data_IF_009537177593
#
_entry.id   IF_009537177593
#
_cell.length_a   1.000
_cell.length_b   1.000
_cell.length_c   1.000
_cell.angle_alpha   90.00
_cell.angle_beta   90.00
_cell.angle_gamma   90.00
#
_symmetry.space_group_name_H-M   'P 1'
#
loop_
_entity.id
_entity.type
_entity.pdbx_description
1 polymer ?
#
# COMPACT_ATOMS: atom_id res chain seq x y z
N UNK A 1 -46.61 -19.52 32.62
CA UNK A 1 -45.90 -18.83 34.14
C UNK A 1 -45.14 -17.68 33.77
N UNK A 2 -45.81 -16.50 33.76
CA UNK A 2 -44.75 -15.44 33.53
C UNK A 2 -44.40 -14.86 35.10
N UNK A 3 -43.21 -14.63 35.19
CA UNK A 3 -42.19 -14.01 35.98
C UNK A 3 -42.63 -12.46 35.68
N UNK A 4 -43.18 -12.03 37.34
CA UNK A 4 -43.22 -10.72 37.19
C UNK A 4 -41.20 -10.46 37.47
N UNK A 5 -41.26 -8.91 36.91
CA UNK A 5 -39.66 -8.67 36.24
C UNK A 5 -39.64 -7.24 37.29
N UNK A 6 -39.35 -7.43 38.27
CA UNK A 6 -38.77 -6.42 39.29
C UNK A 6 -38.27 -5.26 38.72
N UNK A 7 -39.12 -3.52 38.99
CA UNK A 7 -38.40 -2.74 38.79
C UNK A 7 -36.38 -2.91 38.51
N UNK A 8 -36.27 -3.26 39.66
CA UNK A 8 -34.23 -3.58 39.88
C UNK A 8 -33.90 -4.71 38.98
N UNK A 9 -34.92 -5.57 39.01
CA UNK A 9 -34.32 -6.29 38.11
C UNK A 9 -34.17 -5.60 35.98
N UNK A 10 -35.20 -4.96 35.97
CA UNK A 10 -35.06 -4.44 34.12
C UNK A 10 -34.42 -3.25 34.73
N UNK A 11 -33.78 -2.44 35.71
CA UNK A 11 -32.33 -1.46 35.62
C UNK A 11 -31.05 -2.16 35.67
N UNK A 12 -30.74 -3.43 36.47
CA UNK A 12 -29.65 -4.22 36.43
C UNK A 12 -29.55 -4.29 34.88
N UNK A 13 -30.29 -4.88 34.13
CA UNK A 13 -30.20 -5.77 32.58
C UNK A 13 -29.94 -4.35 31.84
N UNK A 14 -30.32 -3.14 32.24
CA UNK A 14 -30.29 -2.16 31.15
C UNK A 14 -28.84 -1.47 31.28
N UNK A 15 -28.51 -1.16 32.83
CA UNK A 15 -27.53 -1.46 32.91
C UNK A 15 -25.91 -2.16 32.46
N UNK A 16 -26.38 -3.31 32.43
CA UNK A 16 -25.17 -4.50 32.11
C UNK A 16 -25.31 -4.23 30.23
N UNK A 17 -26.32 -3.77 29.92
CA UNK A 17 -26.49 -3.58 28.29
C UNK A 17 -26.17 -2.05 27.89
N UNK A 18 -25.62 -0.90 28.72
CA UNK A 18 -25.22 -0.07 28.44
C UNK A 18 -23.31 -0.73 28.68
N UNK A 19 -23.43 -1.09 29.95
CA UNK A 19 -21.50 -1.51 29.68
C UNK A 19 -20.80 -2.07 28.68
N UNK A 20 -21.70 -3.19 27.92
CA UNK A 20 -21.42 -4.21 26.77
C UNK A 20 -21.64 -3.27 25.50
N UNK A 21 -22.18 -1.98 25.35
CA UNK A 21 -22.46 -1.13 24.37
C UNK A 21 -20.53 0.20 24.17
N UNK A 22 -20.30 0.17 25.37
CA UNK A 22 -19.11 0.99 25.39
C UNK A 22 -17.64 0.41 25.17
N UNK A 23 -18.14 -1.08 24.93
CA UNK A 23 -16.79 -1.42 24.70
C UNK A 23 -16.83 -1.80 22.94
N UNK A 24 -17.13 -0.97 22.13
CA UNK A 24 -16.16 -1.14 20.74
C UNK A 24 -15.37 -0.04 20.70
N UNK A 25 -13.69 -0.28 21.02
CA UNK A 25 -12.96 0.38 20.61
C UNK A 25 -12.36 0.60 19.25
N UNK A 26 -13.17 1.38 18.32
CA UNK A 26 -13.07 2.15 17.02
C UNK A 26 -11.88 3.04 17.48
N UNK A 27 -10.78 2.68 17.50
CA UNK A 27 -9.61 3.83 17.37
C UNK A 27 -9.66 4.49 15.76
N UNK A 28 -10.31 5.87 15.79
CA UNK A 28 -10.14 6.31 14.33
C UNK A 28 -8.47 6.50 14.28
N UNK A 29 -8.01 5.50 13.05
CA UNK A 29 -7.30 5.41 12.61
C UNK A 29 -6.92 6.81 11.45
N UNK A 30 -5.94 7.89 12.20
CA UNK A 30 -6.05 8.62 11.17
C UNK A 30 -5.70 10.61 11.47
N UNK A 31 -5.74 10.52 12.70
CA UNK A 31 -5.70 11.88 12.95
C UNK A 31 -3.90 12.42 14.22
N UNK A 32 -3.02 11.59 13.79
CA UNK A 32 -1.86 11.34 14.26
C UNK A 32 -1.24 11.95 13.08
N UNK A 33 -0.89 12.79 12.91
CA UNK A 33 -0.09 13.12 11.92
C UNK A 33 1.54 13.56 11.84
N UNK A 34 1.90 12.02 11.83
CA UNK A 34 3.66 12.16 12.58
C UNK A 34 4.59 11.95 10.89
N UNK A 35 4.29 13.81 10.82
CA UNK A 35 5.38 14.16 9.97
C UNK A 35 6.72 14.23 10.64
N UNK A 36 8.04 13.67 9.94
CA UNK A 36 9.52 13.86 10.54
C UNK A 36 9.54 15.20 10.55
N UNK A 37 10.09 15.58 11.91
CA UNK A 37 10.35 17.26 11.90
C UNK A 37 11.45 17.51 10.69
N UNK A 38 11.26 18.96 9.65
CA UNK A 38 11.79 19.16 8.75
C UNK A 38 11.68 18.53 7.41
N UNK A 39 10.34 17.67 7.51
CA UNK A 39 10.25 16.93 5.89
C UNK A 39 9.00 17.76 5.53
N UNK A 40 9.38 19.07 5.11
CA UNK A 40 8.13 19.35 4.25
C UNK A 40 7.23 19.34 2.86
N UNK A 41 8.88 19.22 1.84
CA UNK A 41 8.34 18.83 0.85
C UNK A 41 9.43 17.65 0.26
N UNK A 42 8.93 16.90 -0.91
CA UNK A 42 9.62 15.66 -1.43
C UNK A 42 9.34 15.48 -2.69
N UNK A 43 10.67 14.68 -3.25
CA UNK A 43 10.70 14.51 -4.68
C UNK A 43 10.39 12.94 -4.93
N UNK A 44 10.22 12.36 -6.11
CA UNK A 44 10.27 11.18 -6.05
C UNK A 44 10.36 10.92 -7.87
N UNK A 45 11.82 10.42 -7.96
CA UNK A 45 12.16 10.08 -9.13
C UNK A 45 11.91 8.63 -9.81
N UNK A 46 11.87 8.98 -10.88
CA UNK A 46 11.61 7.27 -11.39
C UNK A 46 12.33 6.59 -10.96
N UNK A 47 11.85 5.43 -10.49
CA UNK A 47 12.18 4.12 -9.57
C UNK A 47 13.18 3.51 -10.22
N UNK A 48 14.32 3.21 -9.86
CA UNK A 48 15.68 2.27 -10.28
C UNK A 48 14.51 0.71 -10.99
N UNK A 49 14.50 0.33 -12.20
CA UNK A 49 15.10 -1.10 -12.30
C UNK A 49 15.73 -1.68 -12.73
N UNK A 50 16.12 -2.87 -11.47
CA UNK A 50 16.97 -3.61 -11.69
C UNK A 50 16.70 -4.73 -12.09
N UNK A 51 15.39 -5.43 -12.44
CA UNK A 51 14.59 -6.50 -13.39
C UNK A 51 15.13 -6.59 -14.57
N UNK A 52 14.61 -7.13 -15.27
CA UNK A 52 14.03 -8.10 -16.40
C UNK A 52 13.15 -6.98 -17.39
N UNK A 53 11.82 -6.88 -16.74
CA UNK A 53 11.20 -6.55 -17.45
C UNK A 53 10.71 -4.59 -17.39
N UNK A 54 11.02 -4.83 -18.68
CA UNK A 54 11.39 -3.26 -19.36
C UNK A 54 9.82 -2.35 -18.65
N UNK A 55 10.00 -0.94 -18.58
CA UNK A 55 9.04 -0.32 -18.16
C UNK A 55 8.20 0.10 -17.02
N UNK A 56 8.94 -1.63 -16.37
CA UNK A 56 7.90 -2.05 -14.97
C UNK A 56 7.98 -0.73 -14.24
N UNK A 57 9.33 0.27 -14.04
CA UNK A 57 9.39 1.54 -12.66
C UNK A 57 7.98 2.54 -13.37
N UNK A 58 7.94 2.58 -14.48
CA UNK A 58 6.39 3.44 -14.48
C UNK A 58 5.05 3.50 -14.03
N UNK A 59 4.76 2.09 -13.71
CA UNK A 59 3.27 2.20 -12.88
C UNK A 59 3.81 1.96 -11.45
N UNK A 60 4.98 1.92 -11.03
CA UNK A 60 5.70 2.11 -9.98
C UNK A 60 5.42 3.53 -9.20
N UNK A 61 6.38 4.14 -10.47
CA UNK A 61 6.51 5.82 -10.31
C UNK A 61 5.51 6.52 -10.24
N UNK A 62 4.40 6.32 -10.86
CA UNK A 62 3.40 7.21 -10.97
C UNK A 62 2.61 6.60 -9.80
N UNK A 63 2.48 5.74 -9.50
CA UNK A 63 1.39 4.66 -8.40
C UNK A 63 2.10 5.93 -7.21
N UNK A 64 3.06 5.91 -6.87
CA UNK A 64 3.40 6.44 -5.70
C UNK A 64 3.47 8.70 -5.88
N UNK A 65 3.82 9.11 -6.94
CA UNK A 65 3.49 9.96 -7.07
C UNK A 65 2.10 10.09 -6.90
N UNK A 66 1.14 9.62 -7.34
CA UNK A 66 -0.44 10.05 -7.05
C UNK A 66 -0.97 9.68 -5.62
N UNK A 67 -0.30 8.76 -5.21
CA UNK A 67 -0.65 8.40 -3.94
C UNK A 67 0.15 9.19 -2.54
N UNK A 68 1.41 9.73 -3.02
CA UNK A 68 1.77 10.95 -1.92
C UNK A 68 1.39 12.56 -2.33
N UNK A 69 0.72 12.87 -3.55
CA UNK A 69 0.44 14.06 -4.13
C UNK A 69 -1.32 13.74 -3.17
N UNK A 70 -1.84 13.03 -3.27
CA UNK A 70 -3.17 12.98 -2.73
C UNK A 70 -3.72 12.96 -1.46
N UNK A 71 -2.39 12.36 -0.95
CA UNK A 71 -2.34 12.56 0.80
C UNK A 71 -1.71 13.86 1.65
N UNK A 72 -1.43 14.98 0.93
CA UNK A 72 -1.07 16.13 0.97
C UNK A 72 -0.52 16.38 2.35
N UNK A 73 0.19 15.69 3.10
CA UNK A 73 0.99 16.04 4.72
C UNK A 73 2.39 15.98 3.89
N UNK A 74 2.58 15.88 3.06
CA UNK A 74 3.78 16.26 2.64
C UNK A 74 4.00 16.83 1.05
N UNK A 75 4.14 18.10 0.47
CA UNK A 75 4.31 18.91 -0.66
C UNK A 75 5.30 18.11 -1.70
N UNK A 76 4.75 17.38 -2.62
CA UNK A 76 5.57 16.92 -3.57
C UNK A 76 5.48 17.67 -4.30
N UNK A 77 6.94 18.02 -4.75
CA UNK A 77 7.90 18.98 -5.57
C UNK A 77 8.76 18.31 -6.89
N UNK A 78 9.40 19.47 -7.73
CA UNK A 78 10.02 19.37 -8.29
C UNK A 78 11.99 19.25 -7.62
N UNK A 79 12.40 18.19 -7.75
CA UNK A 79 13.87 17.81 -7.14
C UNK A 79 14.37 19.38 -6.62
N UNK A 80 14.80 20.48 -7.80
CA UNK A 80 15.21 21.54 -7.03
C UNK A 80 14.71 22.63 -5.48
N UNK A 81 13.61 22.04 -5.36
CA UNK A 81 12.74 22.51 -4.53
C UNK A 81 12.06 21.57 -3.10
N UNK A 82 13.05 20.46 -3.44
CA UNK A 82 12.14 19.80 -2.56
C UNK A 82 13.56 19.23 -1.29
N UNK A 83 12.93 19.50 -0.03
CA UNK A 83 14.14 19.19 0.95
C UNK A 83 14.78 17.33 0.81
N UNK A 84 13.68 16.51 0.65
CA UNK A 84 13.61 15.26 0.96
C UNK A 84 13.42 14.12 -0.92
N UNK A 85 14.01 13.43 -0.75
CA UNK A 85 14.16 12.83 -2.20
C UNK A 85 13.58 11.15 -1.82
N UNK A 86 12.37 10.68 -1.70
CA UNK A 86 11.85 9.13 -1.74
C UNK A 86 12.19 8.37 -3.16
N UNK A 87 13.22 7.78 -2.97
CA UNK A 87 14.28 6.79 -3.85
C UNK A 87 13.37 5.46 -3.77
N UNK A 88 12.94 4.97 -4.95
CA UNK A 88 12.49 3.58 -4.89
C UNK A 88 13.20 2.29 -6.10
N UNK A 89 13.75 1.24 -5.93
CA UNK A 89 14.35 0.14 -6.57
C UNK A 89 13.70 -0.88 -6.84
N UNK A 90 13.57 -1.38 -7.71
CA UNK A 90 12.79 -2.17 -8.25
C UNK A 90 13.77 -3.66 -8.49
N UNK A 91 13.99 -4.46 -7.23
CA UNK A 91 14.72 -5.31 -6.73
C UNK A 91 14.47 -6.93 -8.05
N UNK A 92 13.31 -7.09 -8.01
CA UNK A 92 12.80 -8.52 -8.76
C UNK A 92 11.12 -8.57 -8.98
N UNK A 93 11.14 -8.99 -10.15
CA UNK A 93 9.92 -9.33 -10.77
C UNK A 93 9.77 -10.73 -11.59
N UNK A 94 8.89 -11.65 -10.51
CA UNK A 94 8.63 -12.51 -10.98
C UNK A 94 7.30 -13.08 -11.53
N UNK A 95 7.15 -13.71 -12.18
CA UNK A 95 5.91 -14.40 -12.58
C UNK A 95 5.52 -16.16 -12.89
N UNK A 96 4.58 -16.46 -12.15
CA UNK A 96 4.05 -17.59 -11.90
C UNK A 96 3.07 -17.90 -12.35
N UNK A 97 2.50 -19.11 -13.65
CA UNK A 97 1.67 -19.55 -12.82
C UNK A 97 0.93 -20.78 -11.51
N UNK A 98 -0.45 -19.75 -11.38
CA UNK A 98 -0.80 -20.77 -10.13
C UNK A 98 -2.04 -21.56 -10.80
N UNK A 99 -2.43 -21.61 -11.61
CA UNK A 99 -3.41 -22.44 -11.79
C UNK A 99 -3.90 -23.11 -13.22
N UNK A 100 -4.75 -24.32 -13.81
CA UNK A 100 -4.14 -24.78 -14.85
C UNK A 100 -5.77 -25.29 -15.40
N UNK A 101 -6.16 -25.19 -16.70
CA UNK A 101 -7.12 -25.79 -17.11
C UNK A 101 -6.80 -28.08 -17.23
N UNK A 102 -7.84 -28.36 -17.60
CA UNK A 102 -7.53 -29.95 -18.01
C UNK A 102 -6.36 -30.12 -19.00
N UNK A 103 -6.47 -29.03 -19.60
CA UNK A 103 -4.93 -29.62 -20.88
C UNK A 103 -3.69 -29.38 -20.36
N UNK A 104 -3.93 -28.54 -19.14
CA UNK A 104 -2.46 -28.03 -18.70
C UNK A 104 -2.16 -26.45 -19.06
N UNK A 105 -2.78 -26.11 -19.64
CA UNK A 105 -2.73 -24.52 -20.10
C UNK A 105 -3.08 -23.62 -18.50
N UNK A 106 -2.17 -22.69 -18.35
CA UNK A 106 -2.53 -21.62 -17.49
C UNK A 106 -3.75 -20.73 -17.25
N UNK A 107 -4.37 -21.15 -16.38
CA UNK A 107 -5.47 -19.85 -16.35
C UNK A 107 -5.26 -18.73 -15.68
N UNK A 108 -4.35 -18.78 -14.80
CA UNK A 108 -4.11 -17.38 -13.81
C UNK A 108 -2.79 -17.37 -13.35
N UNK A 109 -2.01 -15.99 -13.67
CA UNK A 109 -0.99 -15.94 -13.38
C UNK A 109 -0.86 -15.21 -11.81
N UNK A 110 0.13 -15.35 -10.94
CA UNK A 110 0.65 -14.52 -10.06
C UNK A 110 1.94 -13.74 -10.20
N UNK A 111 1.58 -12.67 -10.12
CA UNK A 111 2.74 -11.33 -10.40
C UNK A 111 3.88 -10.84 -8.73
N UNK A 112 4.56 -11.39 -8.42
CA UNK A 112 5.37 -10.85 -7.02
C UNK A 112 6.67 -9.61 -7.40
N UNK A 113 6.13 -8.36 -6.81
CA UNK A 113 7.39 -7.67 -7.03
C UNK A 113 8.33 -7.32 -5.68
N UNK A 114 9.44 -7.16 -5.51
CA UNK A 114 10.24 -6.99 -4.63
C UNK A 114 10.84 -5.40 -4.57
N UNK A 115 10.51 -4.42 -3.47
CA UNK A 115 10.62 -2.94 -3.61
C UNK A 115 11.90 -2.42 -2.17
N UNK A 116 12.85 -2.10 -2.87
CA UNK A 116 13.84 -1.25 -1.37
C UNK A 116 13.31 0.07 -2.14
N UNK A 117 12.88 0.94 -0.22
CA UNK A 117 12.33 2.31 -0.64
C UNK A 117 13.37 3.47 0.59
N UNK A 118 13.71 4.11 0.29
CA UNK A 118 15.03 5.10 0.87
C UNK A 118 14.41 6.43 0.65
N UNK A 119 13.85 7.26 2.30
CA UNK A 119 14.03 8.82 2.04
C UNK A 119 14.99 8.76 2.57
N UNK A 120 15.25 10.37 2.49
CA UNK A 120 16.77 10.92 1.92
C UNK A 120 16.68 12.41 2.24
N UNK A 121 17.27 12.80 3.03
CA UNK A 121 16.86 14.72 2.69
C UNK A 121 18.59 14.83 2.21
N UNK A 122 18.35 16.31 1.52
CA UNK A 122 19.18 17.12 0.48
C UNK A 122 20.73 16.62 0.53
N UNK A 123 20.54 16.75 1.93
CA UNK A 123 21.86 16.53 2.87
C UNK A 123 22.58 14.69 2.53
N UNK A 124 22.21 14.11 2.15
CA UNK A 124 22.17 12.46 2.04
C UNK A 124 22.12 11.99 3.23
N UNK A 125 21.61 12.60 4.77
CA UNK A 125 20.86 11.51 5.24
C UNK A 125 19.61 10.96 5.09
N UNK A 126 19.81 9.45 5.82
CA UNK A 126 18.84 8.63 5.26
C UNK A 126 18.08 9.30 6.76
N UNK A 127 16.16 9.38 6.33
CA UNK A 127 15.40 9.79 7.36
C UNK A 127 14.25 8.76 7.75
N UNK A 128 14.05 7.70 6.40
CA UNK A 128 13.73 6.27 7.04
C UNK A 128 13.79 5.47 5.53
N UNK A 129 13.59 4.03 5.88
CA UNK A 129 14.21 2.52 4.82
C UNK A 129 13.01 2.05 4.60
N UNK A 130 12.38 1.41 3.96
CA UNK A 130 12.24 0.04 3.67
C UNK A 130 12.74 -0.78 2.79
N UNK A 131 13.19 -1.82 2.92
CA UNK A 131 13.58 -3.04 2.11
C UNK A 131 12.95 -4.15 2.11
N UNK A 132 13.04 -4.42 0.94
CA UNK A 132 12.40 -6.40 0.72
C UNK A 132 11.07 -5.91 0.71
N UNK A 133 10.53 -5.20 1.01
CA UNK A 133 9.20 -5.04 0.87
C UNK A 133 8.66 -5.83 -0.41
N UNK A 134 7.23 -6.14 -0.57
CA UNK A 134 7.08 -7.44 -1.24
C UNK A 134 5.81 -6.94 -1.76
N UNK A 135 5.17 -6.98 -2.86
CA UNK A 135 3.47 -6.80 -3.28
C UNK A 135 3.46 -8.26 -4.26
N UNK A 136 2.39 -8.58 -4.24
CA UNK A 136 2.09 -9.56 -5.27
C UNK A 136 0.29 -9.28 -5.39
N UNK A 137 0.01 -9.77 -6.86
CA UNK A 137 -1.17 -10.09 -7.42
C UNK A 137 -1.16 -10.76 -8.84
N UNK A 138 -2.35 -11.31 -8.72
CA UNK A 138 -3.10 -11.95 -9.70
C UNK A 138 -3.65 -11.45 -11.12
N UNK A 139 -3.60 -12.22 -12.06
CA UNK A 139 -4.28 -11.59 -13.36
C UNK A 139 -4.66 -13.16 -14.05
N UNK A 140 -5.87 -12.84 -14.76
CA UNK A 140 -6.39 -14.38 -15.58
C UNK A 140 -5.50 -14.47 -16.66
N UNK A 141 -5.26 -15.54 -17.23
CA UNK A 141 -4.05 -15.98 -17.94
C UNK A 141 -5.50 -15.92 -19.61
N UNK A 142 -4.70 -15.38 -20.93
CA UNK A 142 -5.43 -15.08 -22.08
C UNK A 142 -4.81 -16.08 -22.70
N UNK A 143 -5.68 -17.08 -24.20
CA UNK A 143 -4.59 -17.47 -25.09
C UNK A 143 -4.21 -16.51 -26.16
N UNK A 144 -4.95 -15.67 -26.03
CA UNK A 144 -4.34 -13.92 -26.71
C UNK A 144 -3.64 -13.31 -26.14
N UNK A 145 -2.15 -12.94 -26.89
CA UNK A 145 -0.85 -12.59 -26.43
C UNK A 145 -0.85 -10.71 -26.23
N UNK A 146 -1.70 -10.58 -27.15
CA UNK A 146 -1.85 -9.16 -26.96
C UNK A 146 -3.08 -8.66 -25.43
N UNK A 147 -4.08 -9.37 -25.53
CA UNK A 147 -4.63 -9.56 -23.79
C UNK A 147 -4.14 -9.82 -22.78
N UNK A 148 -3.13 -10.82 -22.86
CA UNK A 148 -2.21 -11.53 -21.54
C UNK A 148 -1.29 -10.45 -21.35
N UNK A 149 -0.79 -9.37 -22.26
CA UNK A 149 -0.09 -8.44 -21.55
C UNK A 149 -0.98 -7.50 -21.49
N UNK A 150 -2.45 -7.31 -21.76
CA UNK A 150 -2.91 -5.90 -21.49
C UNK A 150 -3.20 -6.47 -19.63
N UNK A 151 -4.02 -7.64 -19.29
CA UNK A 151 -3.99 -8.00 -18.30
C UNK A 151 -2.95 -8.23 -17.28
N UNK A 152 -1.32 -8.13 -17.54
CA UNK A 152 -0.34 -8.16 -16.98
C UNK A 152 0.21 -6.61 -16.61
N UNK A 153 -0.33 -5.64 -17.66
CA UNK A 153 -0.29 -4.45 -17.50
C UNK A 153 -1.04 -3.65 -16.54
N UNK A 154 -2.29 -4.15 -16.42
CA UNK A 154 -3.22 -3.89 -15.19
C UNK A 154 -2.87 -3.96 -13.70
N UNK A 155 -2.24 -5.44 -14.22
CA UNK A 155 -2.29 -6.42 -12.62
C UNK A 155 -0.24 -5.36 -12.27
N UNK A 156 0.42 -5.04 -13.13
CA UNK A 156 1.22 -3.96 -12.47
C UNK A 156 1.14 -2.70 -12.14
N UNK A 157 -0.15 -1.83 -12.74
CA UNK A 157 -0.62 -0.74 -12.15
C UNK A 157 -1.13 -0.95 -10.80
N UNK A 158 -1.85 -2.32 -10.75
CA UNK A 158 -2.45 -2.34 -8.90
C UNK A 158 -1.21 -2.39 -8.30
N UNK A 159 -0.48 -3.30 -8.19
CA UNK A 159 0.84 -3.54 -7.58
C UNK A 159 1.34 -2.42 -7.39
N UNK A 160 1.76 -1.59 -8.28
CA UNK A 160 1.93 0.16 -8.06
C UNK A 160 1.20 1.11 -7.02
N UNK A 161 0.22 0.85 -7.25
CA UNK A 161 -0.64 1.72 -6.85
C UNK A 161 -1.27 1.52 -5.24
N UNK A 162 -1.07 -0.28 -4.85
CA UNK A 162 -1.68 -1.06 -3.57
C UNK A 162 -0.10 -0.99 -2.49
N UNK A 163 1.34 -0.84 -3.01
CA UNK A 163 2.48 -0.90 -3.05
C UNK A 163 2.51 0.61 -2.47
N UNK A 164 2.29 2.05 -3.17
CA UNK A 164 2.54 3.33 -2.56
C UNK A 164 1.00 3.52 -1.84
N UNK A 165 0.03 2.95 -1.64
CA UNK A 165 -0.49 3.28 -0.24
C UNK A 165 -0.23 2.38 0.90
N UNK A 166 0.15 0.98 0.65
CA UNK A 166 1.06 0.76 1.98
C UNK A 166 1.98 1.39 2.24
N UNK A 167 3.11 1.79 1.83
CA UNK A 167 4.27 2.43 2.10
C UNK A 167 4.17 3.60 2.54
N UNK A 168 2.60 4.48 2.07
CA UNK A 168 2.77 5.65 2.59
C UNK A 168 1.84 5.42 4.03
N UNK A 169 1.17 4.47 3.81
CA UNK A 169 0.89 4.16 5.32
C UNK A 169 1.89 3.92 6.53
N UNK A 170 2.88 2.91 6.19
CA UNK A 170 3.78 2.60 6.87
C UNK A 170 4.58 4.10 7.23
N UNK A 171 5.07 4.61 6.51
CA UNK A 171 5.90 5.60 6.36
C UNK A 171 5.36 6.60 7.53
N UNK A 172 3.91 7.12 7.44
CA UNK A 172 3.35 7.99 8.07
C UNK A 172 3.11 7.49 9.77
N UNK A 173 2.78 6.08 9.82
CA UNK A 173 3.13 5.49 11.66
C UNK A 173 4.28 5.35 12.25
N UNK A 174 5.40 4.99 11.23
CA UNK A 174 6.57 4.87 12.00
C UNK A 174 7.14 6.27 12.11
N UNK A 175 6.88 7.45 11.92
CA UNK A 175 6.84 8.99 12.61
C UNK A 175 6.47 9.08 13.79
#
# INVERSE_FOLDING_TARGET
MTLPLNHTGIVAVTLLCVLFLSGCGYQMVGKETHVPPGLNSLTIPTFKNQTYEPGIEVPFTQGFLREFIRDRRVNVVDRTKADSVLEGVIKSFDIFSVSYDKSGLALEYEIRVVLDLTLKKRTGEILWEEKDFSEIRWFRASSNVLANEANKAVALQQIGRFSAERIRNRFFYNF
#
